data_IF_506880099215
#
_entry.id   IF_506880099215
#
_cell.length_a   1.000
_cell.length_b   1.000
_cell.length_c   1.000
_cell.angle_alpha   90.00
_cell.angle_beta   90.00
_cell.angle_gamma   90.00
#
_symmetry.space_group_name_H-M   'P 1'
#
loop_
_entity.id
_entity.type
_entity.pdbx_description
1 polymer ?
#
# COMPACT_ATOMS: atom_id res chain seq x y z
N UNK A 1 -44.04 3.18 -35.82
CA UNK A 1 -42.77 2.97 -34.97
C UNK A 1 -41.69 4.02 -36.12
N UNK A 2 -40.77 4.47 -35.18
CA UNK A 2 -39.59 4.84 -36.28
C UNK A 2 -38.22 4.55 -35.14
N UNK A 3 -37.43 4.70 -35.79
CA UNK A 3 -35.80 4.45 -35.25
C UNK A 3 -34.69 5.45 -34.88
N UNK A 4 -35.12 7.13 -35.51
CA UNK A 4 -34.95 8.49 -35.58
C UNK A 4 -33.56 8.40 -34.47
N UNK A 5 -34.15 7.93 -33.03
CA UNK A 5 -32.63 8.11 -31.89
C UNK A 5 -31.90 7.14 -31.90
N UNK A 6 -32.44 6.21 -32.54
CA UNK A 6 -31.27 4.80 -32.28
C UNK A 6 -30.42 4.95 -33.68
N UNK A 7 -31.06 5.62 -34.63
CA UNK A 7 -29.99 5.20 -35.91
C UNK A 7 -29.06 6.68 -35.99
N UNK A 8 -29.82 7.54 -35.10
CA UNK A 8 -28.75 9.22 -34.92
C UNK A 8 -27.57 8.55 -33.96
N UNK A 9 -27.90 8.20 -33.08
CA UNK A 9 -26.47 7.01 -31.86
C UNK A 9 -26.04 6.39 -32.85
N UNK A 10 -26.34 4.96 -33.34
CA UNK A 10 -25.49 4.52 -34.41
C UNK A 10 -24.63 4.96 -35.36
N UNK A 11 -25.06 6.05 -36.02
CA UNK A 11 -24.71 6.70 -36.60
C UNK A 11 -23.23 7.83 -36.50
N UNK A 12 -23.31 8.13 -35.35
CA UNK A 12 -22.54 8.91 -33.91
C UNK A 12 -21.31 7.91 -33.68
N UNK A 13 -22.15 7.01 -33.05
CA UNK A 13 -20.87 5.72 -32.29
C UNK A 13 -20.09 5.28 -33.70
N UNK A 14 -20.69 5.15 -34.73
CA UNK A 14 -19.86 4.05 -35.63
C UNK A 14 -18.72 4.72 -36.39
N UNK A 15 -19.00 6.16 -36.20
CA UNK A 15 -17.78 6.93 -37.04
C UNK A 15 -17.12 7.85 -35.56
N UNK A 16 -16.98 7.36 -34.61
CA UNK A 16 -16.43 8.19 -32.83
C UNK A 16 -15.27 7.40 -33.36
N UNK A 17 -14.14 8.65 -33.13
CA UNK A 17 -12.73 8.08 -32.87
C UNK A 17 -12.42 6.93 -31.34
N UNK A 18 -11.61 6.31 -31.34
CA UNK A 18 -11.32 5.39 -29.95
C UNK A 18 -11.24 5.61 -28.70
N UNK A 19 -12.46 5.41 -28.17
CA UNK A 19 -12.44 6.02 -27.14
C UNK A 19 -11.64 6.16 -26.23
N UNK A 20 -11.08 6.89 -25.57
CA UNK A 20 -9.88 7.08 -24.12
C UNK A 20 -10.01 6.45 -23.45
N UNK A 21 -10.50 4.76 -23.33
CA UNK A 21 -10.64 3.99 -22.06
C UNK A 21 -9.16 3.76 -21.23
N UNK A 22 -8.92 4.69 -19.81
CA UNK A 22 -8.06 4.39 -19.44
C UNK A 22 -8.25 3.75 -17.82
N UNK A 23 -8.15 3.40 -17.31
CA UNK A 23 -8.11 2.45 -16.37
C UNK A 23 -8.22 3.33 -14.99
N UNK A 24 -6.99 3.54 -14.71
CA UNK A 24 -6.10 5.12 -14.28
C UNK A 24 -5.43 5.98 -14.84
N UNK A 25 -5.77 7.63 -14.43
CA UNK A 25 -5.56 8.46 -14.64
C UNK A 25 -3.77 8.53 -14.13
N UNK A 26 -3.42 7.78 -13.84
CA UNK A 26 -1.83 7.35 -13.33
C UNK A 26 -1.44 6.35 -14.17
N UNK A 27 0.16 6.14 -14.66
CA UNK A 27 0.48 5.14 -15.17
C UNK A 27 0.72 4.23 -13.95
N UNK A 28 -0.33 3.07 -14.05
CA UNK A 28 0.18 1.89 -12.75
C UNK A 28 1.79 0.80 -12.98
N UNK A 29 2.37 0.76 -12.03
CA UNK A 29 2.96 -0.10 -11.73
C UNK A 29 2.88 -1.41 -12.50
N UNK A 30 3.54 -2.22 -13.57
CA UNK A 30 3.38 -3.53 -14.12
C UNK A 30 3.64 -4.77 -13.09
N UNK A 31 4.78 -4.56 -12.12
CA UNK A 31 4.43 -5.38 -11.03
C UNK A 31 3.78 -5.46 -9.71
N UNK A 32 3.09 -6.11 -9.71
CA UNK A 32 2.42 -7.09 -8.85
C UNK A 32 2.57 -7.31 -7.57
N UNK A 33 1.90 -7.33 -6.42
CA UNK A 33 2.19 -7.90 -4.70
C UNK A 33 0.81 -8.66 -4.66
N UNK A 34 1.20 -9.68 -4.24
CA UNK A 34 -0.04 -9.98 -3.39
C UNK A 34 -0.77 -9.61 -2.42
N UNK A 35 -1.05 -8.47 -2.62
CA UNK A 35 -1.91 -7.83 -1.46
C UNK A 35 -3.45 -7.17 -1.64
N UNK A 36 -4.33 -7.87 -1.05
CA UNK A 36 -5.70 -7.44 -1.43
C UNK A 36 -6.36 -6.27 -0.61
N UNK A 37 -7.04 -5.55 -1.56
CA UNK A 37 -7.85 -4.29 -0.97
C UNK A 37 -9.03 -4.67 -0.94
N UNK A 38 -9.91 -4.61 0.43
CA UNK A 38 -11.64 -4.49 -0.10
C UNK A 38 -11.98 -3.77 0.96
N UNK A 39 -13.26 -3.34 0.19
CA UNK A 39 -14.20 -2.61 1.14
C UNK A 39 -15.67 -2.75 1.48
N UNK A 40 -15.51 -2.76 2.58
CA UNK A 40 -17.37 -3.48 3.51
C UNK A 40 -17.57 -2.89 4.87
N UNK A 41 -18.09 -3.89 5.50
CA UNK A 41 -18.55 -2.66 6.75
C UNK A 41 -19.61 -1.64 6.30
N UNK A 42 -20.66 -1.81 5.40
CA UNK A 42 -21.64 -0.78 5.26
C UNK A 42 -22.69 -0.56 6.01
N UNK A 43 -22.74 0.41 6.74
CA UNK A 43 -23.97 0.39 7.17
C UNK A 43 -25.12 0.33 6.45
N UNK A 44 -26.53 0.12 6.96
CA UNK A 44 -27.75 -0.02 6.14
C UNK A 44 -27.95 1.37 5.82
N UNK A 45 -28.45 1.86 4.71
CA UNK A 45 -28.96 3.16 3.77
C UNK A 45 -29.09 4.01 4.49
N UNK A 46 -30.63 4.05 5.54
CA UNK A 46 -30.83 5.19 6.00
C UNK A 46 -29.66 5.32 6.99
N UNK A 47 -28.71 4.30 7.45
CA UNK A 47 -27.96 4.63 8.82
C UNK A 47 -26.58 5.08 8.15
N UNK A 48 -26.46 5.18 6.72
CA UNK A 48 -24.87 5.49 5.79
C UNK A 48 -24.82 6.96 6.09
N UNK A 49 -24.79 7.90 6.96
CA UNK A 49 -24.90 9.26 6.82
C UNK A 49 -23.90 10.05 8.27
N UNK A 50 -22.66 10.06 7.51
CA UNK A 50 -22.25 10.16 6.44
C UNK A 50 -21.52 8.29 5.90
N UNK A 51 -20.73 8.03 4.68
CA UNK A 51 -20.72 6.72 4.72
C UNK A 51 -19.66 6.78 5.15
N UNK A 52 -19.41 5.71 5.94
CA UNK A 52 -17.69 5.28 6.66
C UNK A 52 -17.56 3.61 6.22
N UNK A 53 -17.35 3.18 5.56
CA UNK A 53 -17.16 1.83 5.34
C UNK A 53 -15.87 1.47 5.36
N UNK A 54 -15.13 0.16 6.12
CA UNK A 54 -14.20 -0.13 6.39
C UNK A 54 -13.07 -0.53 4.60
N UNK A 55 -12.33 0.13 4.49
CA UNK A 55 -10.92 -0.98 3.95
C UNK A 55 -9.75 -1.35 4.19
N UNK A 56 -10.32 -2.34 4.13
CA UNK A 56 -9.07 -4.14 4.71
C UNK A 56 -7.89 -3.67 3.81
N UNK A 57 -6.88 -3.74 4.39
CA UNK A 57 -5.55 -3.87 3.51
C UNK A 57 -5.15 -5.94 4.29
N UNK A 58 -5.23 -6.74 3.00
CA UNK A 58 -4.86 -7.72 3.95
C UNK A 58 -3.21 -8.09 2.92
N UNK A 59 -2.61 -8.63 3.65
CA UNK A 59 -1.07 -8.84 3.17
C UNK A 59 -1.09 -10.66 2.33
N UNK A 60 -1.01 -11.11 1.79
CA UNK A 60 -0.86 -12.46 1.43
C UNK A 60 0.73 -12.74 0.96
N UNK A 61 1.43 -11.69 1.09
CA UNK A 61 3.04 -11.82 0.52
C UNK A 61 3.66 -12.45 1.61
N UNK A 62 4.98 -13.03 1.65
CA UNK A 62 5.57 -14.17 2.54
C UNK A 62 6.64 -12.69 3.29
N UNK A 63 6.31 -11.83 3.06
CA UNK A 63 7.31 -10.95 3.91
C UNK A 63 6.27 -9.72 4.19
N UNK A 64 6.47 -9.19 5.12
CA UNK A 64 5.92 -8.32 6.38
C UNK A 64 5.56 -6.67 5.26
N UNK A 65 4.59 -6.00 5.20
CA UNK A 65 4.14 -4.93 5.00
C UNK A 65 4.83 -4.01 5.65
N UNK A 66 5.63 -2.77 6.25
CA UNK A 66 6.66 -2.06 6.86
C UNK A 66 5.51 -1.28 7.31
N UNK A 67 5.47 -0.58 8.76
CA UNK A 67 4.68 1.03 9.33
C UNK A 67 5.04 1.74 8.12
N UNK A 68 4.66 2.93 7.78
CA UNK A 68 4.91 3.62 7.06
C UNK A 68 4.87 3.47 5.70
N UNK A 69 4.66 2.06 5.11
CA UNK A 69 4.10 1.96 3.71
C UNK A 69 2.90 3.23 3.43
N UNK A 70 3.19 2.91 2.14
CA UNK A 70 2.21 4.39 1.56
C UNK A 70 0.99 3.81 0.64
N UNK A 71 -0.37 3.42 0.93
CA UNK A 71 -1.44 3.17 0.19
C UNK A 71 -1.92 4.09 -0.63
N UNK A 72 -1.57 4.01 -1.91
CA UNK A 72 -2.93 4.81 -3.05
C UNK A 72 -3.58 4.39 -3.73
N UNK A 73 -4.47 5.45 -3.57
CA UNK A 73 -5.74 4.44 -4.76
C UNK A 73 -6.48 5.98 -5.04
N UNK A 74 -7.35 5.61 -6.46
CA UNK A 74 -8.33 6.50 -6.76
C UNK A 74 -9.49 6.32 -6.20
N UNK A 75 -10.44 7.24 -6.26
CA UNK A 75 -11.55 7.22 -5.62
C UNK A 75 -12.39 8.28 -7.11
N UNK A 76 -14.09 7.89 -7.12
CA UNK A 76 -14.82 8.56 -8.22
C UNK A 76 -14.53 10.47 -7.72
N UNK A 77 -14.86 10.94 -8.67
CA UNK A 77 -14.93 12.41 -7.79
C UNK A 77 -16.83 12.51 -7.59
N UNK A 78 -17.48 12.09 -7.66
CA UNK A 78 -18.97 11.75 -7.36
C UNK A 78 -18.79 12.27 -5.79
N UNK A 79 -17.61 11.80 -4.93
CA UNK A 79 -17.83 12.43 -3.89
C UNK A 79 -16.60 13.67 -3.84
N UNK A 80 -16.70 14.78 -3.30
CA UNK A 80 -15.43 15.61 -3.23
C UNK A 80 -14.27 15.48 -2.54
N UNK A 81 -14.96 14.84 -1.03
CA UNK A 81 -13.96 15.07 -0.43
C UNK A 81 -13.65 13.11 0.33
N UNK A 82 -12.55 12.37 0.76
CA UNK A 82 -12.61 11.55 1.62
C UNK A 82 -12.06 11.40 2.49
N UNK A 83 -12.40 11.41 3.75
CA UNK A 83 -11.50 11.49 4.93
C UNK A 83 -11.24 10.04 5.79
N UNK A 84 -10.91 9.95 6.58
CA UNK A 84 -10.97 8.73 7.84
C UNK A 84 -10.61 8.45 9.06
N UNK A 85 -11.11 7.81 10.04
CA UNK A 85 -12.01 7.92 11.47
C UNK A 85 -10.92 7.26 12.07
N UNK A 86 -9.93 5.88 11.56
CA UNK A 86 -9.20 5.00 12.33
C UNK A 86 -7.58 5.50 12.84
N UNK A 87 -7.69 6.98 12.64
CA UNK A 87 -6.13 7.52 12.58
C UNK A 87 -4.84 7.16 11.61
N UNK A 88 -5.11 6.79 10.75
CA UNK A 88 -4.17 6.83 9.54
C UNK A 88 -4.18 8.02 8.93
N UNK A 89 -2.79 8.53 8.71
CA UNK A 89 -2.25 9.52 7.94
C UNK A 89 -3.17 9.28 6.31
N UNK A 90 -4.29 10.50 6.49
CA UNK A 90 -4.72 10.48 4.79
C UNK A 90 -4.16 11.79 4.02
N UNK A 91 -3.96 11.52 2.50
CA UNK A 91 -3.62 12.97 2.37
C UNK A 91 -4.22 12.37 0.71
N UNK A 92 -3.82 14.30 0.08
CA UNK A 92 -4.68 14.10 -1.17
C UNK A 92 -3.21 14.00 -2.04
N UNK A 93 -3.32 13.32 -3.08
CA UNK A 93 -2.25 13.01 -4.06
C UNK A 93 -2.36 13.84 -5.37
N UNK A 94 -3.71 14.05 -5.74
CA UNK A 94 -4.57 14.60 -6.79
C UNK A 94 -5.83 14.99 -7.00
N UNK A 95 -6.22 15.66 -7.53
CA UNK A 95 -7.80 16.38 -7.44
C UNK A 95 -8.74 16.20 -9.28
N UNK A 96 -9.21 15.52 -9.32
CA UNK A 96 -9.78 15.41 -10.55
C UNK A 96 -10.70 16.17 -10.59
N UNK A 97 -11.78 16.93 -9.81
CA UNK A 97 -12.83 18.12 -9.42
C UNK A 97 -12.87 18.98 -8.48
N UNK A 98 -12.63 20.03 -8.88
CA UNK A 98 -12.90 21.31 -7.53
C UNK A 98 -13.79 22.07 -8.41
N UNK A 99 -14.54 22.36 -7.22
CA UNK A 99 -16.14 23.60 -7.35
C UNK A 99 -16.86 23.11 -7.66
N UNK A 100 -18.14 23.63 -8.29
CA UNK A 100 -19.35 23.27 -8.62
C UNK A 100 -19.28 22.63 -9.90
N UNK A 101 -20.32 21.39 -10.04
CA UNK A 101 -20.14 20.26 -11.32
C UNK A 101 -21.13 20.84 -12.41
N UNK A 102 -21.50 22.31 -12.53
CA UNK A 102 -22.15 23.01 -13.45
C UNK A 102 -21.44 22.14 -14.60
N UNK A 103 -22.44 22.11 -15.60
CA UNK A 103 -21.25 21.78 -16.93
C UNK A 103 -20.90 20.11 -16.83
N UNK A 104 -20.66 19.21 -15.35
CA UNK A 104 -20.14 18.27 -15.69
C UNK A 104 -18.93 18.24 -14.57
N UNK A 105 -18.57 16.88 -14.27
CA UNK A 105 -17.54 16.93 -13.58
C UNK A 105 -16.42 16.95 -13.89
N UNK A 106 -14.83 17.88 -13.56
CA UNK A 106 -13.56 17.54 -14.78
C UNK A 106 -12.84 16.76 -14.87
N UNK A 107 -13.00 15.78 -14.22
CA UNK A 107 -12.43 14.48 -14.03
C UNK A 107 -12.61 13.20 -13.53
N UNK A 108 -12.36 12.00 -13.75
CA UNK A 108 -13.23 10.92 -13.22
C UNK A 108 -12.76 10.90 -11.85
N UNK A 109 -11.58 11.11 -11.38
CA UNK A 109 -11.06 10.76 -10.15
C UNK A 109 -10.14 11.55 -9.07
N UNK A 110 -10.27 11.72 -7.90
CA UNK A 110 -9.46 11.81 -6.94
C UNK A 110 -8.18 10.93 -6.71
N UNK A 111 -7.57 11.22 -6.20
CA UNK A 111 -5.95 10.17 -5.52
C UNK A 111 -5.78 10.59 -4.48
N UNK A 112 -5.67 9.70 -3.09
CA UNK A 112 -5.61 10.00 -2.13
C UNK A 112 -4.52 9.01 -1.89
N UNK A 113 -3.67 9.20 -0.55
CA UNK A 113 -2.62 8.22 -0.09
C UNK A 113 -3.14 8.09 1.60
N UNK A 114 -2.69 6.93 1.72
CA UNK A 114 -2.67 6.28 3.20
C UNK A 114 -1.41 5.89 3.55
N UNK A 115 -1.14 6.09 4.89
CA UNK A 115 0.16 5.75 5.41
C UNK A 115 -0.25 4.75 6.39
N UNK A 116 0.12 3.24 6.23
CA UNK A 116 -0.33 2.13 7.63
C UNK A 116 0.66 2.56 8.80
N UNK A 117 -0.03 2.58 9.93
CA UNK A 117 0.16 2.75 10.93
C UNK A 117 0.89 2.31 11.82
N UNK A 118 1.04 0.66 11.70
CA UNK A 118 2.09 -0.48 11.86
C UNK A 118 2.23 -1.64 11.16
N UNK A 119 3.17 -2.10 11.47
CA UNK A 119 3.84 -3.37 10.24
C UNK A 119 2.31 -4.40 9.73
N UNK A 120 1.99 -4.79 8.85
CA UNK A 120 1.05 -5.86 8.62
C UNK A 120 2.12 -7.14 7.86
N UNK A 121 1.97 -7.75 8.95
CA UNK A 121 2.80 -9.67 8.90
C UNK A 121 2.09 -10.40 7.59
N UNK A 122 2.72 -11.37 7.25
CA UNK A 122 1.95 -12.36 6.33
C UNK A 122 1.02 -12.97 6.85
N UNK A 123 -0.11 -12.66 6.21
CA UNK A 123 -1.43 -14.00 6.52
C UNK A 123 -2.41 -12.54 7.26
N UNK A 124 -1.92 -11.31 7.51
CA UNK A 124 -2.35 -10.26 8.50
C UNK A 124 -3.04 -9.33 7.62
N UNK A 125 -3.99 -8.34 8.28
CA UNK A 125 -4.95 -7.24 7.86
C UNK A 125 -4.46 -6.24 8.82
N UNK A 126 -4.40 -4.84 8.02
CA UNK A 126 -5.03 -3.57 8.87
C UNK A 126 -6.28 -3.09 8.13
N UNK A 127 -6.98 -2.03 9.28
CA UNK A 127 -8.19 -1.93 8.65
C UNK A 127 -8.79 -0.09 8.66
N UNK A 128 -8.82 0.75 7.94
CA UNK A 128 -9.36 2.10 7.88
C UNK A 128 -10.90 2.15 7.46
N UNK A 129 -11.46 2.83 8.47
CA UNK A 129 -12.58 3.41 8.44
C UNK A 129 -12.50 4.75 7.28
N UNK A 130 -12.99 4.47 6.20
CA UNK A 130 -13.19 5.70 5.01
C UNK A 130 -14.37 6.34 5.70
N UNK A 131 -14.20 7.64 5.04
CA UNK A 131 -15.54 8.46 5.76
C UNK A 131 -15.63 9.68 4.25
N UNK A 132 -16.91 9.66 3.58
CA UNK A 132 -17.38 10.14 2.54
C UNK A 132 -19.22 10.77 2.68
N UNK A 133 -19.29 11.84 1.83
CA UNK A 133 -20.82 12.11 1.65
C UNK A 133 -21.71 11.94 0.95
N UNK A 134 -20.95 11.46 -0.01
CA UNK A 134 -21.70 11.14 -1.62
C UNK A 134 -21.27 9.66 -1.48
N UNK A 135 -22.13 8.54 -2.22
CA UNK A 135 -21.68 7.11 -3.13
C UNK A 135 -20.78 7.39 -3.53
N UNK A 136 -19.35 6.23 -3.66
CA UNK A 136 -18.53 6.00 -4.63
C UNK A 136 -18.84 4.69 -5.17
N UNK A 137 -18.16 4.31 -6.09
CA UNK A 137 -17.96 2.60 -6.83
C UNK A 137 -16.52 2.56 -6.59
N UNK A 138 -15.96 1.05 -6.55
CA UNK A 138 -14.35 1.73 -6.45
C UNK A 138 -14.47 1.62 -4.85
N UNK A 139 -13.25 2.14 -4.23
CA UNK A 139 -11.88 2.37 -5.26
C UNK A 139 -11.17 1.81 -5.71
N UNK A 140 -10.68 2.07 -6.51
CA UNK A 140 -9.37 1.42 -7.86
C UNK A 140 -8.35 1.63 -8.10
N UNK A 141 -7.64 0.89 -8.79
CA UNK A 141 -6.07 1.85 -9.42
C UNK A 141 -5.28 1.84 -7.74
N UNK A 142 -5.16 0.78 -7.10
CA UNK A 142 -4.75 0.62 -5.58
C UNK A 142 -3.00 0.49 -6.34
N UNK A 143 -2.34 1.22 -5.41
CA UNK A 143 -0.65 1.28 -5.03
C UNK A 143 0.08 1.07 -3.77
N UNK A 144 0.92 -0.20 -3.79
CA UNK A 144 1.61 0.40 -2.31
C UNK A 144 3.03 0.38 -2.86
N UNK A 145 3.32 1.49 -1.88
CA UNK A 145 4.78 1.76 -1.94
C UNK A 145 5.98 1.69 -0.40
N UNK A 146 7.46 0.74 -0.32
CA UNK A 146 7.79 0.92 0.37
C UNK A 146 9.23 0.46 0.23
N UNK A 147 10.34 0.45 0.77
CA UNK A 147 11.15 -0.05 0.36
C UNK A 147 12.25 0.72 -0.72
N UNK A 148 11.88 1.70 -1.12
CA UNK A 148 11.98 2.46 -2.50
C UNK A 148 11.07 1.89 -3.81
N UNK A 149 10.33 0.79 -3.50
CA UNK A 149 9.81 0.34 -5.05
C UNK A 149 7.79 0.44 -4.64
N UNK A 150 7.36 0.93 -5.94
CA UNK A 150 6.04 0.73 -5.79
C UNK A 150 5.46 0.06 -6.41
N UNK A 151 3.97 -0.77 -6.20
CA UNK A 151 3.10 -2.15 -7.09
C UNK A 151 2.22 -1.65 -7.04
N UNK A 152 1.49 -2.49 -8.30
CA UNK A 152 0.06 -2.81 -7.52
C UNK A 152 -0.12 -3.97 -6.73
N UNK A 153 -1.48 -3.77 -6.56
CA UNK A 153 -2.06 -5.08 -5.87
C UNK A 153 -2.87 -5.80 -7.17
N UNK A 154 -2.76 -7.08 -6.29
CA UNK A 154 -3.36 -8.29 -6.73
C UNK A 154 -5.19 -7.82 -7.20
N UNK A 155 -5.41 -7.59 -6.35
CA UNK A 155 -7.32 -7.19 -5.77
C UNK A 155 -7.38 -5.90 -7.49
N UNK A 156 -6.63 -5.22 -7.82
CA UNK A 156 -6.89 -4.56 -9.13
C UNK A 156 -7.19 -5.75 -9.97
N UNK A 157 -6.15 -6.87 -10.46
CA UNK A 157 -6.32 -7.56 -11.88
C UNK A 157 -5.86 -7.08 -12.72
N UNK A 158 -4.35 -6.15 -12.59
CA UNK A 158 -4.28 -5.02 -13.91
C UNK A 158 -3.77 -6.24 -15.33
N UNK A 159 -4.16 -5.92 -16.37
CA UNK A 159 -4.10 -6.73 -17.30
C UNK A 159 -2.09 -6.51 -17.87
N UNK A 160 -1.41 -7.70 -17.97
CA UNK A 160 -0.37 -7.83 -18.32
C UNK A 160 0.83 -7.62 -16.57
N UNK A 161 -0.01 -7.48 -16.01
CA UNK A 161 0.66 -7.92 -14.32
C UNK A 161 1.91 -8.97 -14.42
N UNK A 162 2.83 -8.49 -13.78
CA UNK A 162 3.87 -9.67 -13.54
C UNK A 162 3.64 -9.73 -11.99
N UNK A 163 3.58 -11.01 -11.28
CA UNK A 163 3.51 -11.08 -9.93
C UNK A 163 4.98 -11.16 -9.50
N UNK A 164 4.94 -10.53 -8.23
CA UNK A 164 6.00 -10.01 -7.58
C UNK A 164 6.33 -10.96 -6.41
N UNK A 165 7.14 -10.95 -5.48
CA UNK A 165 7.05 -11.35 -3.91
C UNK A 165 7.95 -9.55 -3.50
N UNK A 166 7.40 -9.05 -2.95
CA UNK A 166 7.96 -8.29 -2.59
C UNK A 166 9.85 -8.61 -1.69
N UNK A 167 10.88 -8.24 -2.26
CA UNK A 167 12.02 -8.60 -1.91
C UNK A 167 12.26 -7.97 -0.83
N UNK A 168 12.56 -8.15 0.54
CA UNK A 168 12.77 -7.32 2.05
C UNK A 168 14.38 -6.63 1.31
N UNK A 169 14.06 -5.37 1.43
CA UNK A 169 15.05 -4.47 0.86
C UNK A 169 15.46 -3.87 2.27
N UNK A 170 17.29 -4.45 2.67
CA UNK A 170 17.73 -4.32 3.84
C UNK A 170 17.53 -2.32 4.19
N UNK A 171 16.14 -1.86 4.52
CA UNK A 171 16.08 -0.70 4.40
C UNK A 171 17.04 -0.08 5.35
N UNK A 172 17.86 0.36 5.26
CA UNK A 172 19.26 1.43 5.95
C UNK A 172 19.26 1.89 4.67
N UNK A 173 18.95 3.62 5.15
CA UNK A 173 19.19 4.73 4.28
C UNK A 173 20.42 4.92 4.92
N UNK A 174 22.07 4.87 4.12
CA UNK A 174 23.36 4.76 4.50
C UNK A 174 24.02 6.63 4.40
N UNK A 175 23.83 7.08 5.84
CA UNK A 175 25.05 8.10 6.19
C UNK A 175 25.97 7.23 5.70
N UNK A 176 27.34 8.06 5.07
CA UNK A 176 28.59 7.68 4.66
C UNK A 176 29.27 6.89 6.14
N UNK A 177 30.16 5.39 6.06
CA UNK A 177 30.88 5.02 6.95
C UNK A 177 30.97 4.98 8.49
N UNK A 178 30.32 4.16 8.80
CA UNK A 178 31.27 3.11 9.15
C UNK A 178 31.00 1.63 8.79
N UNK A 179 32.34 1.06 8.86
CA UNK A 179 32.15 -0.43 7.94
C UNK A 179 32.11 -1.54 8.90
N UNK A 180 31.22 -2.06 9.81
CA UNK A 180 31.06 -3.02 10.28
C UNK A 180 32.10 -3.88 9.86
N UNK A 181 33.08 -4.45 9.90
CA UNK A 181 33.79 -5.79 9.24
C UNK A 181 33.62 -7.16 9.55
N UNK A 182 32.38 -7.12 10.69
CA UNK A 182 31.85 -8.43 10.98
C UNK A 182 30.46 -8.91 10.24
N UNK A 183 30.30 -10.32 10.05
CA UNK A 183 29.16 -10.87 9.23
C UNK A 183 28.05 -10.31 9.80
N UNK A 184 26.94 -9.67 8.91
CA UNK A 184 25.27 -9.70 8.97
C UNK A 184 25.09 -11.39 9.77
N UNK A 185 24.52 -10.28 11.23
CA UNK A 185 23.17 -11.24 12.21
C UNK A 185 22.61 -12.40 11.03
N UNK A 186 22.17 -13.55 11.63
CA UNK A 186 21.15 -14.27 10.67
C UNK A 186 20.75 -15.63 11.22
N UNK A 187 19.04 -15.09 11.21
CA UNK A 187 18.40 -16.20 12.35
C UNK A 187 18.94 -17.35 12.40
N UNK A 188 19.10 -17.92 11.03
CA UNK A 188 19.18 -19.50 10.64
C UNK A 188 20.83 -19.67 10.93
N UNK A 189 21.47 -19.26 11.68
CA UNK A 189 22.82 -19.53 11.43
C UNK A 189 23.12 -19.62 12.93
N UNK A 190 23.67 -20.68 13.47
CA UNK A 190 24.26 -20.94 14.95
C UNK A 190 25.60 -19.91 15.13
N UNK A 191 25.68 -19.14 16.24
CA UNK A 191 26.54 -18.77 16.84
C UNK A 191 26.95 -19.31 18.04
N UNK A 192 28.09 -19.74 18.18
CA UNK A 192 29.04 -20.58 19.41
C UNK A 192 29.37 -18.80 20.35
N UNK A 193 29.40 -19.25 21.62
CA UNK A 193 29.96 -18.20 22.31
C UNK A 193 31.02 -17.76 21.72
N UNK A 194 31.46 -16.37 21.82
CA UNK A 194 32.53 -15.39 21.37
C UNK A 194 32.22 -15.07 20.04
N UNK A 195 31.09 -15.62 19.21
CA UNK A 195 30.84 -14.82 17.67
C UNK A 195 30.55 -13.59 17.60
N UNK A 196 31.31 -12.75 16.92
CA UNK A 196 31.09 -11.48 16.47
C UNK A 196 30.13 -11.23 15.30
N UNK A 197 28.83 -10.32 15.22
CA UNK A 197 28.12 -10.16 14.25
C UNK A 197 28.16 -8.69 14.43
N UNK A 198 27.36 -8.20 13.09
CA UNK A 198 27.07 -7.29 12.69
C UNK A 198 25.26 -6.90 12.80
N UNK A 199 24.84 -6.08 13.56
CA UNK A 199 23.26 -5.64 14.00
C UNK A 199 22.65 -4.73 14.11
N UNK A 200 21.42 -3.83 13.02
CA UNK A 200 20.95 -2.70 13.94
C UNK A 200 22.51 -1.51 13.61
N UNK A 201 23.66 -2.02 13.26
CA UNK A 201 24.58 -0.65 13.36
C UNK A 201 25.22 -0.89 14.48
N UNK A 202 25.07 -1.95 14.78
CA UNK A 202 26.18 -1.99 16.43
C UNK A 202 26.77 -3.82 16.12
N UNK A 203 27.99 -3.61 16.86
CA UNK A 203 28.81 -4.82 16.91
C UNK A 203 28.11 -5.88 18.00
N UNK A 204 27.71 -6.79 17.94
CA UNK A 204 27.40 -7.94 18.89
C UNK A 204 28.31 -8.89 19.43
N UNK A 205 28.32 -9.39 20.42
CA UNK A 205 28.87 -10.70 20.93
C UNK A 205 27.93 -11.97 21.26
N UNK A 206 28.22 -12.63 20.91
CA UNK A 206 27.45 -13.92 21.36
C UNK A 206 28.11 -14.54 23.40
N UNK A 207 27.21 -14.53 24.09
CA UNK A 207 27.98 -14.92 25.16
C UNK A 207 28.21 -16.55 25.34
N UNK A 208 27.16 -17.18 24.29
CA UNK A 208 27.28 -18.89 24.65
C UNK A 208 26.45 -19.27 23.44
N UNK A 209 26.45 -20.48 23.23
CA UNK A 209 25.41 -20.59 21.96
C UNK A 209 24.55 -20.63 21.71
N UNK A 210 24.09 -19.68 20.38
CA UNK A 210 22.67 -19.24 19.85
C UNK A 210 22.27 -19.38 18.27
N UNK A 211 21.14 -19.87 18.70
CA UNK A 211 20.45 -19.66 16.68
C UNK A 211 19.23 -19.15 17.10
N UNK A 212 18.86 -18.13 16.08
CA UNK A 212 17.61 -17.49 16.26
C UNK A 212 17.51 -16.25 17.12
N UNK A 213 18.46 -16.28 18.00
CA UNK A 213 17.78 -14.89 19.32
C UNK A 213 18.50 -13.94 18.36
N UNK A 214 17.58 -12.75 18.77
CA UNK A 214 18.53 -11.81 18.02
C UNK A 214 19.01 -10.30 18.88
N UNK A 215 20.09 -10.11 18.16
CA UNK A 215 20.92 -9.05 18.89
C UNK A 215 20.00 -7.77 19.21
N UNK A 216 19.97 -7.46 20.50
CA UNK A 216 19.38 -6.16 20.81
C UNK A 216 18.22 -6.50 21.35
N UNK A 217 17.20 -7.22 21.02
CA UNK A 217 15.85 -7.77 21.80
C UNK A 217 15.93 -8.07 23.53
N UNK A 218 17.07 -8.49 24.10
CA UNK A 218 17.43 -8.23 25.46
C UNK A 218 16.85 -9.13 26.18
N UNK A 219 16.07 -9.80 25.51
CA UNK A 219 14.62 -11.01 26.61
C UNK A 219 15.37 -12.12 27.46
N UNK A 220 16.92 -12.28 26.99
CA UNK A 220 17.83 -13.12 27.83
C UNK A 220 19.36 -13.21 28.07
N UNK A 221 19.63 -11.69 27.51
CA UNK A 221 21.19 -11.65 27.63
C UNK A 221 22.06 -12.41 26.81
N UNK A 222 21.63 -12.65 25.32
CA UNK A 222 22.34 -13.30 24.61
C UNK A 222 23.75 -12.66 23.88
N UNK A 223 23.21 -11.87 23.61
CA UNK A 223 23.89 -10.57 22.63
C UNK A 223 24.82 -9.80 23.59
N UNK A 224 25.93 -9.29 23.47
CA UNK A 224 26.46 -8.52 24.30
C UNK A 224 26.74 -6.81 23.08
N UNK A 225 26.34 -6.07 23.71
CA UNK A 225 26.44 -4.74 22.29
C UNK A 225 27.86 -4.16 22.95
N UNK A 226 28.73 -4.41 21.49
CA UNK A 226 29.98 -4.14 22.47
C UNK A 226 30.08 -2.25 21.03
N UNK A 227 29.00 -2.17 20.75
CA UNK A 227 29.10 -0.49 20.68
C UNK A 227 28.28 -0.18 19.21
N UNK A 228 28.36 0.91 18.60
CA UNK A 228 28.04 1.37 17.27
C UNK A 228 29.19 0.82 16.35
N UNK A 229 28.54 0.34 15.06
CA UNK A 229 29.33 0.56 13.69
C UNK A 229 28.56 0.22 12.04
#
# INVERSE_FOLDING_TARGET
MGETLTTLLYDKFRTAPAYGARRAAVTLPTRTIDVTATVGGFALGDNNYPINPELRLTNNTGSPIPAGAQLEFDYPTTTPTLTQQSGWALTTVSTGHTGGNVGGLRGDYNRVRLTVPAAIAPGAYAEVTLNCQLPIAGPANFTLSFGGQTWSLASDHARGAVPVEPTPSPSGSTPPGGTCTMPAWSAGTAYSGGAVVSHDRHRWTARWWTQGDVPGANAQGVWTDDGPC
#
